data_IF_464480435522
#
_entry.id   IF_464480435522
#
_cell.length_a   1.000
_cell.length_b   1.000
_cell.length_c   1.000
_cell.angle_alpha   90.00
_cell.angle_beta   90.00
_cell.angle_gamma   90.00
#
_symmetry.space_group_name_H-M   'P 1'
#
loop_
_entity.id
_entity.type
_entity.pdbx_description
1 polymer ?
#
# COMPACT_ATOMS: atom_id res chain seq x y z
N UNK A 1 -23.04 -2.49 22.43
CA UNK A 1 -22.88 -3.32 21.30
C UNK A 1 -22.66 -3.08 20.52
N UNK A 2 -21.11 -2.15 19.97
CA UNK A 2 -20.95 -1.28 18.83
C UNK A 2 -20.96 -2.73 17.76
N UNK A 3 -21.90 -2.49 16.66
CA UNK A 3 -21.52 -3.44 15.36
C UNK A 3 -20.04 -3.12 14.69
N UNK A 4 -19.25 -3.30 15.06
CA UNK A 4 -18.63 -3.70 14.06
C UNK A 4 -18.82 -4.17 12.45
N UNK A 5 -19.79 -3.05 11.58
CA UNK A 5 -19.92 -3.46 10.37
C UNK A 5 -18.73 -3.88 9.62
N UNK A 6 -18.21 -5.47 9.84
CA UNK A 6 -17.37 -5.73 8.53
C UNK A 6 -17.28 -5.00 7.15
N UNK A 7 -16.66 -4.09 6.67
CA UNK A 7 -17.16 -3.59 5.55
C UNK A 7 -16.57 -4.57 4.48
N UNK A 8 -17.37 -5.25 3.60
CA UNK A 8 -16.59 -5.78 2.19
C UNK A 8 -15.75 -5.47 2.00
N UNK A 9 -14.47 -6.58 2.06
CA UNK A 9 -13.34 -5.88 1.77
C UNK A 9 -12.98 -5.88 -0.14
N UNK A 10 -13.07 -4.98 -0.32
CA UNK A 10 -12.56 -4.96 -1.97
C UNK A 10 -12.33 -5.85 -2.74
N UNK A 11 -12.46 -6.00 -4.14
CA UNK A 11 -12.00 -7.02 -4.60
C UNK A 11 -10.38 -6.92 -4.80
N UNK A 12 -9.67 -6.06 -4.39
CA UNK A 12 -8.46 -5.82 -4.53
C UNK A 12 -7.62 -6.63 -3.23
N UNK A 13 -7.89 -6.45 -2.18
CA UNK A 13 -7.56 -6.71 -0.56
C UNK A 13 -7.73 -8.08 -0.58
N UNK A 14 -8.72 -8.83 -1.53
CA UNK A 14 -8.85 -9.90 -1.35
C UNK A 14 -7.71 -10.65 -2.33
N UNK A 15 -8.06 -10.04 -3.39
CA UNK A 15 -6.33 -10.41 -4.35
C UNK A 15 -5.22 -10.17 -3.30
N UNK A 16 -4.97 -9.10 -2.76
CA UNK A 16 -3.61 -9.04 -2.48
C UNK A 16 -3.37 -10.44 -0.93
N UNK A 17 -4.48 -10.78 -0.17
CA UNK A 17 -5.02 -12.11 0.64
C UNK A 17 -4.38 -13.25 -0.15
N UNK A 18 -5.16 -13.20 -0.83
CA UNK A 18 -4.82 -14.38 -2.06
C UNK A 18 -3.52 -14.46 -2.26
N UNK A 19 -2.36 -13.58 -2.73
CA UNK A 19 -1.19 -13.78 -2.96
C UNK A 19 -0.63 -13.63 -2.07
N UNK A 20 -1.04 -13.25 -0.69
CA UNK A 20 0.07 -13.46 0.51
C UNK A 20 -0.44 -15.03 0.70
N UNK A 21 -1.30 -15.49 0.64
CA UNK A 21 -1.24 -17.02 0.48
C UNK A 21 -0.66 -18.05 -0.23
N UNK A 22 0.12 -17.71 -0.91
CA UNK A 22 0.69 -18.14 -2.04
C UNK A 22 1.91 -18.51 -1.74
N UNK A 23 1.62 -19.89 -1.48
CA UNK A 23 3.43 -20.52 -1.01
C UNK A 23 4.26 -20.57 -2.15
N UNK A 24 3.51 -20.61 -3.48
CA UNK A 24 4.64 -20.33 -4.38
C UNK A 24 5.30 -19.34 -4.89
N UNK A 25 5.24 -18.17 -4.18
CA UNK A 25 5.64 -16.84 -4.02
C UNK A 25 7.00 -16.78 -2.77
N UNK A 26 8.12 -16.11 -3.26
CA UNK A 26 9.04 -15.64 -2.03
C UNK A 26 8.65 -14.85 -1.14
N UNK A 27 8.82 -15.56 0.61
CA UNK A 27 8.33 -14.86 1.48
C UNK A 27 8.33 -13.37 1.60
N UNK A 28 9.30 -12.84 1.14
CA UNK A 28 9.23 -11.09 1.25
C UNK A 28 8.21 -10.46 0.40
N UNK A 29 7.74 -11.10 -0.79
CA UNK A 29 6.93 -11.06 -1.90
C UNK A 29 5.55 -11.42 -1.15
N UNK A 30 5.08 -12.41 -0.63
CA UNK A 30 4.05 -12.50 0.78
C UNK A 30 3.87 -11.71 1.33
N UNK A 31 4.80 -11.29 2.41
CA UNK A 31 5.03 -10.27 3.63
C UNK A 31 4.70 -9.07 2.50
N UNK A 32 5.21 -8.51 1.76
CA UNK A 32 5.01 -7.12 0.98
C UNK A 32 3.29 -7.34 0.52
N UNK A 33 2.54 -8.35 0.08
CA UNK A 33 1.30 -8.64 -0.25
C UNK A 33 0.32 -8.39 0.91
N UNK A 34 0.69 -9.16 2.17
CA UNK A 34 -0.56 -9.04 3.46
C UNK A 34 0.30 -7.66 3.92
N UNK A 35 1.09 -6.37 3.94
CA UNK A 35 0.80 -5.32 4.31
C UNK A 35 0.40 -4.70 3.63
N UNK A 36 0.16 -4.85 2.25
CA UNK A 36 -0.62 -4.06 0.90
C UNK A 36 -2.04 -4.51 1.33
N UNK A 37 -2.86 -5.34 1.69
CA UNK A 37 -3.82 -6.13 2.17
C UNK A 37 -3.88 -5.54 3.63
N UNK A 38 -3.19 -5.13 4.48
CA UNK A 38 -3.43 -4.49 5.61
C UNK A 38 -3.49 -2.91 5.63
N UNK A 39 -2.95 -2.12 4.79
CA UNK A 39 -2.64 -1.09 4.49
C UNK A 39 -4.49 -0.72 3.87
N UNK A 40 -4.85 -1.36 3.09
CA UNK A 40 -6.33 -1.15 2.51
C UNK A 40 -7.44 -1.24 3.79
N UNK A 41 -7.12 -2.46 4.48
CA UNK A 41 -7.99 -2.85 5.62
C UNK A 41 -8.20 -1.58 6.49
N UNK A 42 -7.12 -0.85 7.14
CA UNK A 42 -6.80 -0.10 8.14
C UNK A 42 -7.60 1.41 7.34
N UNK A 43 -7.00 1.61 6.01
CA UNK A 43 -8.04 2.84 5.32
C UNK A 43 -9.25 2.12 5.34
N UNK A 44 -10.13 1.30 5.18
CA UNK A 44 -11.47 0.78 5.31
C UNK A 44 -11.92 1.04 6.90
N UNK A 45 -11.31 0.68 7.81
CA UNK A 45 -11.33 0.89 8.98
C UNK A 45 -11.29 2.66 9.69
N UNK A 46 -10.99 3.48 8.72
CA UNK A 46 -10.14 4.94 8.89
C UNK A 46 -9.84 4.82 9.80
N UNK A 47 -8.95 4.18 9.92
CA UNK A 47 -7.63 4.03 11.15
C UNK A 47 -6.17 4.42 9.62
N UNK A 48 -5.93 5.55 9.40
CA UNK A 48 -5.57 6.21 8.37
C UNK A 48 -3.86 5.90 8.98
N UNK A 49 -3.33 6.29 10.31
CA UNK A 49 -2.17 5.95 10.81
C UNK A 49 -1.58 4.73 10.45
N UNK A 50 -2.44 3.76 10.39
CA UNK A 50 -2.13 2.29 10.75
C UNK A 50 -1.75 2.04 9.00
N UNK A 51 -2.84 2.39 8.39
CA UNK A 51 -3.13 2.49 7.33
C UNK A 51 -1.45 2.76 6.29
N UNK A 52 -1.34 3.74 6.79
CA UNK A 52 0.08 4.83 6.40
C UNK A 52 1.32 3.70 6.64
N UNK A 53 1.43 3.31 7.85
CA UNK A 53 2.51 2.39 8.66
C UNK A 53 2.72 1.56 7.47
N UNK A 54 1.49 0.43 7.63
CA UNK A 54 1.46 -0.46 6.56
C UNK A 54 2.46 -0.71 4.97
N UNK A 55 1.66 0.18 4.59
CA UNK A 55 1.87 0.89 3.42
C UNK A 55 3.16 1.31 3.33
N UNK A 56 4.27 2.08 4.16
CA UNK A 56 5.50 2.66 4.26
C UNK A 56 6.06 1.08 4.24
N UNK A 57 6.04 0.19 5.26
CA UNK A 57 6.85 -0.73 5.39
C UNK A 57 6.16 -1.86 4.14
N UNK A 58 5.61 -1.61 3.34
CA UNK A 58 5.53 -1.91 2.11
C UNK A 58 6.19 -1.66 0.94
N UNK A 59 5.70 -0.32 0.51
CA UNK A 59 6.98 0.65 -0.17
C UNK A 59 8.57 0.20 0.45
N UNK A 60 9.01 0.20 1.74
CA UNK A 60 10.42 -0.13 2.20
C UNK A 60 10.68 -1.39 1.51
N UNK A 61 10.14 -2.86 1.64
CA UNK A 61 10.12 -4.03 1.48
C UNK A 61 10.16 -3.93 -0.53
N UNK A 62 9.02 -3.75 -1.03
CA UNK A 62 9.13 -3.78 -2.95
C UNK A 62 10.29 -2.91 -3.14
N UNK A 63 10.94 -1.68 -2.61
CA UNK A 63 12.10 -1.33 -2.96
C UNK A 63 12.97 -2.05 -2.97
N UNK A 64 13.70 -2.68 -1.63
CA UNK A 64 14.62 -4.01 -1.21
C UNK A 64 14.55 -5.31 -2.57
N UNK A 65 13.38 -5.38 -2.86
CA UNK A 65 13.20 -6.52 -3.54
C UNK A 65 13.23 -6.10 -5.13
N UNK A 66 13.29 -4.93 -5.10
CA UNK A 66 12.52 -4.41 -6.87
C UNK A 66 11.39 -4.48 -7.78
N UNK A 67 10.82 -4.36 -6.36
CA UNK A 67 9.62 -4.88 -7.16
C UNK A 67 9.20 -3.47 -7.27
N UNK A 68 8.81 -3.01 -8.53
CA UNK A 68 8.30 -1.80 -9.36
C UNK A 68 6.50 -1.92 -8.88
N UNK A 69 6.32 -2.85 -9.38
CA UNK A 69 4.46 -2.74 -9.48
C UNK A 69 3.93 -2.76 -8.09
N UNK A 70 4.12 -3.29 -7.21
CA UNK A 70 3.79 -3.16 -5.54
C UNK A 70 4.29 -1.86 -5.15
N UNK A 71 5.91 -1.52 -5.30
CA UNK A 71 5.73 -0.29 -4.69
C UNK A 71 4.75 0.67 -5.27
N UNK A 72 4.29 1.04 -6.01
CA UNK A 72 3.54 1.86 -6.75
C UNK A 72 2.53 1.71 -5.89
N UNK A 73 1.42 0.57 -6.21
CA UNK A 73 0.43 0.41 -5.44
C UNK A 73 0.74 0.95 -3.75
N UNK A 74 1.81 0.53 -2.99
CA UNK A 74 1.91 1.24 -1.50
C UNK A 74 2.16 2.30 -1.21
N UNK A 75 2.61 3.21 -2.79
CA UNK A 75 3.04 4.71 -2.31
C UNK A 75 1.73 5.23 -2.36
N UNK A 76 0.28 4.53 -3.67
CA UNK A 76 -0.77 5.05 -3.31
C UNK A 76 -1.44 4.76 -2.43
N UNK A 77 -1.36 3.66 -1.51
CA UNK A 77 -2.25 3.59 0.18
C UNK A 77 -1.83 4.71 0.69
N UNK A 78 -0.27 4.87 0.83
CA UNK A 78 0.51 5.76 1.90
C UNK A 78 0.01 7.27 2.01
N UNK A 79 0.02 7.52 0.44
CA UNK A 79 -0.60 8.87 -0.32
C UNK A 79 -2.17 9.02 0.44
N UNK A 80 -3.05 8.07 0.05
CA UNK A 80 -4.26 8.33 0.16
C UNK A 80 -4.13 8.31 1.82
N UNK A 81 -3.38 7.74 2.65
CA UNK A 81 -3.89 7.66 4.13
C UNK A 81 -3.32 9.10 4.44
N UNK A 82 -2.14 9.39 3.86
CA UNK A 82 -1.66 11.22 4.51
C UNK A 82 -2.78 12.02 3.89
N UNK A 83 -3.57 12.25 3.21
CA UNK A 83 -4.63 12.83 2.64
C UNK A 83 -5.44 12.61 3.82
N UNK A 84 -6.37 11.52 4.13
CA UNK A 84 -7.02 11.19 5.02
C UNK A 84 -6.83 12.16 6.38
N UNK A 85 -5.54 11.58 6.88
CA UNK A 85 -5.11 12.65 7.73
C UNK A 85 -4.87 14.10 8.30
N UNK A 86 -5.44 14.65 6.95
CA UNK A 86 -4.79 15.85 6.60
C UNK A 86 -4.10 16.66 6.58
N UNK A 87 -3.00 15.61 6.09
CA UNK A 87 -1.74 15.53 5.59
C UNK A 87 -1.40 16.33 4.28
N UNK A 88 -2.03 16.81 3.70
CA UNK A 88 -1.74 16.91 2.03
C UNK A 88 -0.50 17.47 1.60
N UNK A 89 -0.22 18.49 2.17
CA UNK A 89 1.54 18.84 1.79
C UNK A 89 2.40 17.55 2.38
N UNK A 90 2.25 17.07 3.31
CA UNK A 90 3.15 15.61 3.47
C UNK A 90 2.56 14.66 1.94
N UNK A 91 1.76 14.23 2.09
CA UNK A 91 0.49 13.50 0.69
C UNK A 91 1.51 14.05 -0.77
N UNK A 92 1.54 15.09 -0.80
CA UNK A 92 1.92 15.96 -2.18
C UNK A 92 3.82 15.96 -2.14
N UNK A 93 4.31 15.99 -1.60
CA UNK A 93 5.65 15.93 -1.39
C UNK A 93 5.91 14.26 -1.35
N UNK A 94 5.08 13.45 -0.19
CA UNK A 94 6.02 11.79 -0.84
C UNK A 94 5.46 11.41 -2.26
N UNK A 95 3.78 11.60 -2.61
CA UNK A 95 3.97 11.55 -4.06
C UNK A 95 4.60 12.29 -5.07
N UNK A 96 5.33 13.16 -4.98
CA UNK A 96 6.47 13.96 -5.90
C UNK A 96 7.76 13.25 -5.95
N UNK A 97 8.03 12.75 -4.66
CA UNK A 97 9.68 11.86 -4.50
C UNK A 97 8.66 10.64 -4.95
N UNK A 98 8.55 9.54 -4.68
CA UNK A 98 7.85 8.35 -5.44
C UNK A 98 7.79 8.52 -7.17
N UNK A 99 7.10 9.53 -7.54
CA UNK A 99 6.69 9.90 -8.96
C UNK A 99 8.23 9.73 -9.79
N UNK A 100 9.32 10.44 -8.65
CA UNK A 100 10.27 10.67 -9.20
C UNK A 100 11.16 9.37 -9.43
N UNK A 101 11.18 8.79 -8.71
CA UNK A 101 11.75 7.26 -7.76
C UNK A 101 11.01 6.21 -9.45
N UNK A 102 9.68 6.20 -9.16
CA UNK A 102 9.19 5.64 -10.45
C UNK A 102 9.81 6.49 -11.93
N UNK A 103 10.05 7.39 -12.14
CA UNK A 103 10.14 7.48 -13.53
C UNK A 103 11.62 7.16 -13.67
N UNK A 104 12.56 7.51 -12.73
CA UNK A 104 14.17 7.25 -13.05
C UNK A 104 14.33 5.60 -12.80
N UNK A 105 12.91 4.87 -12.57
CA UNK A 105 13.23 3.27 -12.41
C UNK A 105 12.17 2.81 -13.55
N UNK A 106 11.54 3.44 -14.92
CA UNK A 106 11.20 3.08 -16.01
C UNK A 106 9.47 2.69 -15.11
N UNK A 107 8.92 3.04 -14.11
CA UNK A 107 8.21 2.03 -13.35
C UNK A 107 6.86 2.57 -14.02
N UNK A 108 6.00 2.43 -14.86
CA UNK A 108 4.84 3.16 -15.77
C UNK A 108 3.27 2.97 -14.67
N UNK A 109 3.33 1.81 -13.62
CA UNK A 109 2.40 1.77 -13.14
C UNK A 109 2.48 2.94 -11.96
N UNK A 110 3.65 2.53 -11.40
CA UNK A 110 4.16 3.92 -10.19
C UNK A 110 3.73 5.16 -10.97
N UNK A 111 3.73 5.52 -12.01
CA UNK A 111 3.79 6.34 -13.13
C UNK A 111 2.02 7.08 -12.97
N UNK A 112 1.36 6.26 -12.78
CA UNK A 112 -0.26 6.34 -13.07
C UNK A 112 -0.66 6.76 -11.84
#
# INVERSE_FOLDING_TARGET
MGLQKALPETCVAKQYRQQAQDDTLDEELRKAYALLAKAEAELEAEDDEAAREAADQCLELCRRMGNKDLAGDAARYSTKALINCGKPDQAKRSAAQDLEDFKSSDNERGQA
#
